data_IF_101759537715
#
_entry.id   IF_101759537715
#
_cell.length_a   1.000
_cell.length_b   1.000
_cell.length_c   1.000
_cell.angle_alpha   90.00
_cell.angle_beta   90.00
_cell.angle_gamma   90.00
#
_symmetry.space_group_name_H-M   'P 1'
#
loop_
_entity.id
_entity.type
_entity.pdbx_description
1 polymer ?
#
# COMPACT_ATOMS: atom_id res chain seq x y z
N UNK A 1 2.90 -1.53 2.39
CA UNK A 1 1.92 -0.41 1.64
C UNK A 1 2.31 0.26 2.43
N UNK A 2 2.32 1.86 1.84
CA UNK A 2 2.68 3.00 2.93
C UNK A 2 1.37 3.45 3.94
N UNK A 3 0.38 2.85 3.22
CA UNK A 3 -0.66 3.28 4.38
C UNK A 3 -1.16 1.93 5.28
N UNK A 4 -1.52 2.18 6.10
CA UNK A 4 -2.10 1.22 6.56
C UNK A 4 -3.62 0.47 6.17
N UNK A 5 -4.02 -1.01 5.93
CA UNK A 5 -5.28 -1.06 4.92
C UNK A 5 -6.05 -2.11 6.31
N UNK A 6 -7.19 -2.00 5.93
CA UNK A 6 -8.58 -3.47 6.81
C UNK A 6 -8.66 -4.14 5.82
N UNK A 7 -8.29 -5.46 6.35
CA UNK A 7 -9.44 -6.48 5.51
C UNK A 7 -10.76 -6.37 6.08
N UNK A 8 -11.67 -6.28 5.10
CA UNK A 8 -13.27 -6.31 5.32
C UNK A 8 -13.44 -8.20 5.96
N UNK A 9 -14.08 -8.02 7.18
CA UNK A 9 -15.18 -9.44 7.72
C UNK A 9 -15.52 -10.16 6.35
N UNK A 10 -15.98 -9.78 5.79
CA UNK A 10 -17.23 -10.17 4.77
C UNK A 10 -16.34 -10.30 3.64
N UNK A 11 -15.55 -9.83 3.22
CA UNK A 11 -14.15 -9.82 2.47
C UNK A 11 -13.23 -11.48 2.79
N UNK A 12 -12.78 -11.46 4.04
CA UNK A 12 -12.08 -12.46 4.54
C UNK A 12 -13.07 -13.31 4.58
N UNK A 13 -13.59 -13.59 5.57
CA UNK A 13 -14.75 -15.02 5.46
C UNK A 13 -15.11 -15.60 4.03
N UNK A 14 -15.67 -14.74 3.20
CA UNK A 14 -16.29 -14.99 1.82
C UNK A 14 -14.96 -15.72 1.04
N UNK A 15 -13.97 -15.32 0.78
CA UNK A 15 -12.73 -15.28 0.17
C UNK A 15 -11.91 -16.68 0.80
N UNK A 16 -12.39 -16.50 2.00
CA UNK A 16 -11.63 -17.78 2.46
C UNK A 16 -12.21 -19.43 2.56
N UNK A 17 -13.55 -18.95 2.40
CA UNK A 17 -14.58 -20.05 1.39
C UNK A 17 -14.21 -20.62 -0.12
N UNK A 18 -13.46 -19.40 -0.68
CA UNK A 18 -13.12 -19.64 -2.13
C UNK A 18 -12.09 -20.54 -1.95
N UNK A 19 -11.13 -20.31 -0.90
CA UNK A 19 -10.06 -20.47 -1.14
C UNK A 19 -9.78 -22.08 -0.56
N UNK A 20 -10.76 -22.35 0.50
CA UNK A 20 -11.23 -23.84 0.41
C UNK A 20 -11.65 -24.52 -0.60
N UNK A 21 -12.79 -24.12 -1.32
CA UNK A 21 -13.06 -24.74 -1.99
C UNK A 21 -12.03 -24.62 -3.29
N UNK A 22 -11.12 -23.93 -3.66
CA UNK A 22 -10.09 -24.23 -4.61
C UNK A 22 -9.36 -25.52 -4.33
N UNK A 23 -8.94 -25.64 -2.98
CA UNK A 23 -8.05 -26.37 -3.01
C UNK A 23 -8.53 -27.71 -2.82
N UNK A 24 -9.95 -27.25 -2.35
CA UNK A 24 -10.74 -29.14 -1.82
C UNK A 24 -10.96 -29.42 -3.62
N UNK A 25 -11.31 -28.80 -4.73
CA UNK A 25 -11.52 -29.13 -5.78
C UNK A 25 -10.34 -29.56 -6.46
N UNK A 26 -9.31 -29.28 -6.57
CA UNK A 26 -8.02 -29.89 -6.64
C UNK A 26 -7.99 -31.04 -5.99
N UNK A 27 -7.80 -30.88 -4.72
CA UNK A 27 -7.83 -32.70 -3.91
C UNK A 27 -8.14 -33.33 -4.63
N UNK A 28 -9.43 -32.76 -4.96
CA UNK A 28 -10.50 -33.95 -5.71
C UNK A 28 -10.27 -34.85 -6.78
N UNK A 29 -9.76 -33.51 -7.19
CA UNK A 29 -9.03 -34.26 -9.24
C UNK A 29 -7.38 -34.96 -8.89
N UNK A 30 -6.42 -34.36 -7.28
CA UNK A 30 -5.71 -35.41 -7.15
C UNK A 30 -6.22 -36.96 -7.13
N UNK A 31 -7.31 -37.11 -6.41
CA UNK A 31 -7.33 -38.23 -5.87
C UNK A 31 -7.87 -39.46 -7.05
N UNK A 32 -8.54 -38.89 -8.16
CA UNK A 32 -9.24 -39.65 -8.96
C UNK A 32 -8.73 -38.89 -10.22
N UNK A 33 -8.98 -39.87 -11.92
CA UNK A 33 -8.13 -39.46 -12.99
C UNK A 33 -9.73 -39.39 -13.86
N UNK A 34 -10.82 -39.79 -13.39
CA UNK A 34 -12.51 -39.88 -13.77
C UNK A 34 -12.96 -39.21 -13.23
N UNK A 35 -13.00 -37.70 -13.23
CA UNK A 35 -13.83 -36.90 -12.79
C UNK A 35 -15.62 -36.70 -13.48
N UNK A 36 -16.29 -36.77 -12.83
CA UNK A 36 -17.99 -36.79 -13.09
C UNK A 36 -18.98 -36.37 -11.55
N UNK A 37 -19.55 -35.90 -12.41
CA UNK A 37 -20.80 -34.31 -11.13
C UNK A 37 -21.02 -35.48 -9.97
N UNK A 38 -21.12 -36.33 -10.04
CA UNK A 38 -21.83 -37.55 -9.12
C UNK A 38 -21.01 -38.07 -7.72
N UNK A 39 -19.54 -37.80 -8.66
CA UNK A 39 -18.30 -38.23 -7.65
C UNK A 39 -17.83 -37.02 -7.05
N UNK A 40 -17.76 -35.77 -7.70
CA UNK A 40 -17.28 -34.34 -6.97
C UNK A 40 -18.48 -33.98 -6.05
N UNK A 41 -19.85 -34.18 -6.20
CA UNK A 41 -20.70 -34.03 -5.18
C UNK A 41 -20.84 -34.97 -3.75
N UNK A 42 -20.09 -36.29 -4.16
CA UNK A 42 -20.22 -36.82 -2.85
C UNK A 42 -18.72 -36.55 -2.40
N UNK A 43 -17.94 -35.91 -3.01
CA UNK A 43 -16.64 -35.98 -2.40
C UNK A 43 -16.59 -34.12 -1.51
N UNK A 44 -17.90 -33.45 -2.41
CA UNK A 44 -17.50 -32.34 -1.68
C UNK A 44 -18.42 -32.14 0.38
N UNK A 45 -19.69 -33.17 -0.50
CA UNK A 45 -20.22 -33.48 0.82
C UNK A 45 -20.05 -34.07 2.63
N UNK A 46 -19.06 -34.73 1.71
CA UNK A 46 -17.92 -35.20 2.97
C UNK A 46 -17.33 -33.75 3.70
N UNK A 47 -16.95 -33.10 2.96
CA UNK A 47 -16.13 -31.33 3.82
C UNK A 47 -17.50 -31.09 4.49
N UNK A 48 -17.14 -30.78 5.85
CA UNK A 48 -18.30 -29.96 6.74
C UNK A 48 -18.69 -28.60 6.35
N UNK A 49 -17.53 -27.83 5.75
CA UNK A 49 -17.61 -26.47 5.29
C UNK A 49 -18.74 -26.69 4.08
N UNK A 50 -18.88 -27.17 3.12
CA UNK A 50 -19.35 -27.33 1.75
C UNK A 50 -20.90 -28.48 2.06
N UNK A 51 -21.19 -29.13 3.33
CA UNK A 51 -22.32 -29.95 3.32
C UNK A 51 -23.54 -29.17 2.91
N UNK A 52 -24.76 -29.30 2.56
CA UNK A 52 -25.86 -28.61 2.12
C UNK A 52 -25.46 -27.74 0.58
N UNK A 53 -24.08 -27.32 0.37
CA UNK A 53 -24.02 -27.09 -0.98
C UNK A 53 -22.81 -27.29 -2.02
N UNK A 54 -22.92 -28.65 -1.82
CA UNK A 54 -22.07 -29.77 -2.17
C UNK A 54 -22.66 -29.94 -3.89
N UNK A 55 -24.10 -30.11 -3.97
CA UNK A 55 -25.04 -30.49 -5.17
C UNK A 55 -25.02 -29.06 -6.24
N UNK A 56 -24.92 -27.91 -5.42
CA UNK A 56 -24.86 -26.62 -6.45
C UNK A 56 -23.56 -26.15 -6.80
N UNK A 57 -22.49 -26.52 -6.09
CA UNK A 57 -21.14 -26.25 -6.11
C UNK A 57 -20.68 -26.87 -7.41
N UNK A 58 -21.20 -28.56 -7.38
CA UNK A 58 -20.64 -29.71 -8.34
C UNK A 58 -21.66 -28.96 -9.87
N UNK A 59 -22.67 -28.74 -9.38
CA UNK A 59 -23.72 -28.40 -10.77
C UNK A 59 -22.65 -27.07 -11.58
N UNK A 60 -22.17 -26.16 -10.31
CA UNK A 60 -21.46 -24.95 -11.07
C UNK A 60 -20.27 -25.79 -11.77
N UNK A 61 -19.36 -26.30 -11.26
CA UNK A 61 -18.01 -26.70 -11.71
C UNK A 61 -18.52 -27.36 -13.43
N UNK A 62 -19.98 -28.28 -12.91
CA UNK A 62 -19.92 -29.09 -14.25
C UNK A 62 -20.97 -28.38 -15.58
N UNK A 63 -21.02 -27.26 -15.13
CA UNK A 63 -22.13 -26.25 -16.48
C UNK A 63 -21.05 -25.63 -16.71
N UNK A 64 -19.43 -25.22 -16.50
CA UNK A 64 -18.93 -24.68 -17.86
C UNK A 64 -17.80 -25.49 -18.52
N UNK A 65 -18.19 -25.90 -19.54
CA UNK A 65 -16.84 -26.72 -20.22
C UNK A 65 -15.04 -25.97 -19.68
N UNK A 66 -14.88 -24.87 -19.82
CA UNK A 66 -13.54 -24.82 -19.74
C UNK A 66 -12.56 -24.55 -18.29
N UNK A 67 -13.97 -24.85 -17.13
CA UNK A 67 -13.39 -25.17 -15.53
C UNK A 67 -13.32 -26.52 -15.42
N UNK A 68 -14.19 -27.12 -16.42
CA UNK A 68 -14.04 -28.35 -16.11
C UNK A 68 -13.01 -29.27 -16.88
N UNK A 69 -12.70 -28.91 -18.11
CA UNK A 69 -11.56 -29.31 -19.17
C UNK A 69 -10.40 -29.23 -18.52
N UNK A 70 -10.10 -27.79 -17.47
CA UNK A 70 -9.01 -27.57 -16.65
C UNK A 70 -8.78 -28.40 -15.62
N UNK A 71 -9.76 -28.72 -14.83
CA UNK A 71 -9.79 -29.66 -13.93
C UNK A 71 -9.60 -31.25 -14.16
N UNK A 72 -10.02 -31.63 -15.37
CA UNK A 72 -9.55 -32.98 -15.86
C UNK A 72 -8.10 -33.40 -16.55
N UNK A 73 -7.79 -31.99 -16.88
CA UNK A 73 -6.39 -31.99 -17.49
C UNK A 73 -5.33 -32.33 -16.21
N UNK A 74 -5.93 -31.42 -15.59
CA UNK A 74 -4.92 -31.74 -14.20
C UNK A 74 -4.97 -33.04 -13.27
N UNK A 75 -6.20 -33.57 -13.55
CA UNK A 75 -6.57 -35.16 -13.62
C UNK A 75 -5.82 -35.95 -13.64
N UNK A 76 -5.75 -35.66 -15.69
CA UNK A 76 -4.32 -37.03 -15.50
C UNK A 76 -2.74 -36.60 -15.56
N UNK A 77 -1.96 -36.17 -14.32
CA UNK A 77 -1.11 -36.09 -13.98
C UNK A 77 -0.86 -37.79 -13.47
N UNK A 78 0.45 -37.75 -12.91
CA UNK A 78 0.86 -38.73 -11.82
C UNK A 78 -0.20 -38.66 -10.68
N UNK A 79 -0.66 -39.91 -10.16
CA UNK A 79 -1.80 -39.59 -8.74
C UNK A 79 -0.41 -38.76 -7.28
N UNK A 80 0.80 -39.91 -7.63
CA UNK A 80 1.71 -39.13 -6.26
C UNK A 80 1.88 -37.52 -6.75
N UNK A 81 2.19 -37.34 -7.89
CA UNK A 81 2.78 -36.14 -7.78
C UNK A 81 1.94 -34.81 -7.61
N UNK A 82 0.19 -35.14 -8.29
CA UNK A 82 -0.61 -34.19 -8.22
C UNK A 82 -0.91 -34.14 -6.62
N UNK A 83 -0.39 -35.24 -5.98
CA UNK A 83 -1.11 -34.90 -4.41
C UNK A 83 0.16 -34.32 -3.55
N UNK A 84 1.50 -34.70 -3.91
CA UNK A 84 2.38 -33.92 -3.40
C UNK A 84 1.77 -32.04 -3.95
N UNK A 85 1.86 -31.88 -5.02
CA UNK A 85 1.94 -30.19 -5.41
C UNK A 85 0.62 -29.81 -4.68
N UNK A 86 -0.65 -30.24 -5.03
CA UNK A 86 -1.80 -29.69 -4.38
C UNK A 86 -1.86 -29.79 -2.71
N UNK A 87 -1.09 -31.09 -2.35
CA UNK A 87 -0.32 -30.50 -1.37
C UNK A 87 -0.49 -29.85 -0.40
N UNK A 88 1.33 -28.89 -1.73
CA UNK A 88 1.63 -28.30 -0.55
C UNK A 88 1.16 -27.02 -1.00
N UNK A 89 0.82 -26.42 -2.53
CA UNK A 89 -0.19 -25.31 -2.03
C UNK A 89 -1.60 -25.29 -1.35
N UNK A 90 -2.17 -26.59 -1.07
CA UNK A 90 -3.21 -26.10 0.41
C UNK A 90 -2.50 -26.10 1.58
N UNK A 91 -1.30 -26.45 1.56
CA UNK A 91 -0.21 -26.17 2.73
C UNK A 91 -0.03 -24.22 2.77
N UNK A 92 0.62 -24.02 1.81
CA UNK A 92 1.02 -22.86 1.74
C UNK A 92 -0.49 -21.38 1.82
N UNK A 93 -1.58 -21.70 0.88
CA UNK A 93 -2.99 -21.56 1.55
C UNK A 93 -3.31 -21.04 2.47
N UNK A 94 -2.88 -21.93 3.72
CA UNK A 94 -3.73 -22.19 4.42
C UNK A 94 -2.78 -21.99 5.90
N UNK A 95 -1.78 -21.84 5.52
CA UNK A 95 -0.70 -21.57 6.28
C UNK A 95 -1.16 -19.75 5.91
N UNK A 96 -0.76 -19.09 5.15
CA UNK A 96 -1.11 -17.65 4.98
C UNK A 96 -3.06 -16.86 5.84
N UNK A 97 -3.74 -17.88 5.64
CA UNK A 97 -4.42 -17.60 6.47
C UNK A 97 -4.44 -16.95 8.00
N UNK A 98 -3.52 -18.16 8.50
CA UNK A 98 -3.72 -18.50 9.87
C UNK A 98 -2.54 -18.27 10.69
N UNK A 99 -1.17 -18.43 9.83
CA UNK A 99 -0.01 -18.00 10.67
C UNK A 99 1.19 -17.90 9.57
N UNK A 100 1.04 -16.66 9.13
CA UNK A 100 2.00 -16.64 7.79
C UNK A 100 3.29 -16.21 7.73
N UNK A 101 4.35 -17.21 8.54
CA UNK A 101 5.64 -17.36 8.34
C UNK A 101 6.41 -18.57 7.27
N UNK A 102 7.60 -18.26 7.25
CA UNK A 102 8.22 -18.86 6.21
C UNK A 102 8.12 -18.95 4.81
N UNK A 103 8.67 -19.97 3.98
CA UNK A 103 8.54 -19.54 2.42
C UNK A 103 6.92 -19.91 1.75
N UNK A 104 7.29 -19.15 0.50
CA UNK A 104 6.19 -20.13 -0.57
C UNK A 104 6.46 -19.93 -1.48
N UNK A 105 6.48 -21.22 -2.48
CA UNK A 105 6.67 -21.50 -3.44
C UNK A 105 6.15 -20.89 -4.39
N UNK A 106 6.97 -20.56 -5.47
CA UNK A 106 6.63 -19.62 -6.86
C UNK A 106 6.10 -21.49 -7.94
N UNK A 107 5.43 -21.07 -8.80
CA UNK A 107 4.72 -21.65 -9.71
C UNK A 107 5.40 -20.96 -10.98
N UNK A 108 6.90 -21.29 -11.90
CA UNK A 108 7.40 -20.75 -13.09
C UNK A 108 6.98 -21.68 -13.76
N UNK A 109 5.85 -21.33 -14.69
CA UNK A 109 5.83 -22.02 -15.88
C UNK A 109 7.09 -22.27 -16.90
N UNK A 110 7.89 -23.10 -17.09
CA UNK A 110 8.69 -23.63 -17.71
C UNK A 110 8.01 -24.67 -19.22
N UNK A 111 8.36 -24.81 -20.30
CA UNK A 111 8.50 -26.01 -21.41
C UNK A 111 8.82 -26.97 -21.03
N UNK A 112 9.15 -27.37 -20.11
CA UNK A 112 8.96 -29.10 -19.03
C UNK A 112 7.92 -28.83 -18.15
N UNK A 113 7.13 -27.93 -17.85
CA UNK A 113 6.77 -27.72 -17.08
C UNK A 113 5.40 -28.86 -17.58
N UNK A 114 4.89 -29.93 -16.47
CA UNK A 114 3.40 -30.92 -17.54
C UNK A 114 2.33 -30.23 -17.75
N UNK A 115 1.77 -30.75 -18.82
CA UNK A 115 0.28 -30.17 -19.02
C UNK A 115 -0.39 -30.29 -18.14
N UNK A 116 -0.62 -30.85 -17.00
CA UNK A 116 -1.92 -31.30 -15.70
C UNK A 116 -1.34 -30.19 -15.11
N UNK A 117 -0.16 -29.63 -14.63
CA UNK A 117 0.12 -28.97 -13.76
C UNK A 117 0.30 -27.53 -14.47
N UNK A 118 -0.09 -26.95 -15.51
CA UNK A 118 -0.18 -26.46 -15.96
C UNK A 118 -1.94 -25.69 -16.19
N UNK A 119 -2.45 -27.08 -16.50
CA UNK A 119 -3.64 -26.45 -16.07
C UNK A 119 -4.52 -26.85 -14.66
N UNK A 120 -3.93 -27.26 -13.54
CA UNK A 120 -4.26 -26.69 -12.26
C UNK A 120 -4.22 -25.47 -11.83
N UNK A 121 -2.79 -25.06 -12.54
CA UNK A 121 -2.90 -23.26 -12.23
C UNK A 121 -3.31 -22.81 -12.42
N UNK A 122 -4.00 -22.70 -13.72
CA UNK A 122 -5.26 -22.17 -14.60
C UNK A 122 -6.55 -21.98 -14.03
N UNK A 123 -6.19 -23.28 -13.40
CA UNK A 123 -8.21 -24.14 -12.73
C UNK A 123 -7.86 -22.86 -11.48
N UNK A 124 -7.00 -22.74 -11.01
CA UNK A 124 -7.12 -21.81 -10.04
C UNK A 124 -7.31 -20.14 -9.56
N UNK A 125 -6.31 -19.99 -11.26
CA UNK A 125 -6.59 -18.22 -11.62
C UNK A 125 -7.97 -18.08 -12.39
N UNK A 126 -9.01 -18.85 -12.94
CA UNK A 126 -10.36 -18.78 -12.64
C UNK A 126 -11.22 -18.73 -12.34
N UNK A 127 -10.90 -18.65 -10.73
CA UNK A 127 -11.67 -18.20 -9.56
C UNK A 127 -11.81 -16.61 -9.68
N UNK A 128 -10.62 -15.84 -10.08
CA UNK A 128 -10.58 -14.41 -9.90
C UNK A 128 -10.74 -13.95 -10.76
N UNK A 129 -10.68 -14.87 -12.26
CA UNK A 129 -11.71 -14.18 -13.39
C UNK A 129 -13.14 -14.08 -12.74
N UNK A 130 -13.96 -15.02 -12.13
CA UNK A 130 -15.30 -14.71 -11.55
C UNK A 130 -15.02 -13.29 -10.84
N UNK A 131 -14.20 -13.55 -9.74
CA UNK A 131 -14.54 -12.62 -8.78
C UNK A 131 -14.49 -10.85 -9.65
N UNK A 132 -13.44 -10.86 -10.94
CA UNK A 132 -13.38 -9.79 -11.39
C UNK A 132 -14.23 -9.57 -12.53
N UNK A 133 -14.43 -10.57 -13.22
CA UNK A 133 -15.45 -9.85 -14.50
C UNK A 133 -16.77 -10.74 -14.58
N UNK A 134 -16.84 -11.48 -13.65
CA UNK A 134 -18.46 -11.86 -13.38
C UNK A 134 -18.86 -11.97 -12.21
N UNK A 135 -19.35 -12.84 -11.61
CA UNK A 135 -19.59 -13.23 -9.65
C UNK A 135 -19.16 -14.90 -9.53
N UNK A 136 -18.50 -14.87 -8.34
CA UNK A 136 -18.78 -15.90 -7.22
C UNK A 136 -19.80 -16.13 -7.14
N UNK A 137 -20.47 -17.77 -7.10
CA UNK A 137 -21.65 -17.78 -6.89
C UNK A 137 -21.95 -17.82 -5.33
N UNK A 138 -23.32 -17.54 -4.94
CA UNK A 138 -23.91 -17.59 -3.45
C UNK A 138 -23.66 -18.91 -3.02
N UNK A 139 -23.34 -19.97 -3.31
CA UNK A 139 -23.08 -21.31 -3.33
C UNK A 139 -21.81 -21.30 -2.53
N UNK A 140 -20.68 -20.88 -3.03
CA UNK A 140 -19.56 -20.88 -2.43
C UNK A 140 -19.07 -20.26 -1.14
N UNK A 141 -20.29 -19.66 -0.35
CA UNK A 141 -20.07 -19.25 1.05
C UNK A 141 -21.51 -19.77 1.51
N UNK A 142 -20.04 -19.73 3.05
CA UNK A 142 -21.18 -20.76 4.49
C UNK A 142 -22.20 -20.20 4.96
N UNK A 143 -22.93 -18.58 4.20
CA UNK A 143 -23.50 -17.97 4.99
C UNK A 143 -24.68 -18.67 4.20
N UNK A 144 -26.36 -18.36 5.48
CA UNK A 144 -27.46 -19.35 5.27
C UNK A 144 -28.03 -18.08 4.55
N UNK A 145 -28.05 -16.94 4.16
CA UNK A 145 -28.10 -15.91 2.93
C UNK A 145 -27.40 -15.62 2.18
N UNK A 146 -26.03 -16.27 1.93
CA UNK A 146 -25.31 -15.61 0.90
C UNK A 146 -25.94 -14.96 -0.65
N UNK A 147 -25.18 -14.36 -0.46
CA UNK A 147 -25.62 -13.80 -1.55
C UNK A 147 -24.10 -14.14 -3.21
N UNK A 148 -24.30 -13.73 -4.40
CA UNK A 148 -23.41 -13.40 -5.07
C UNK A 148 -22.38 -12.63 -4.87
N UNK A 149 -21.08 -12.71 -4.75
CA UNK A 149 -19.84 -12.00 -4.63
C UNK A 149 -18.69 -11.10 -6.27
N UNK A 150 -18.84 -10.35 -6.09
CA UNK A 150 -18.36 -10.07 -7.44
C UNK A 150 -17.22 -8.59 -6.83
N UNK A 151 -16.42 -8.03 -8.30
CA UNK A 151 -15.69 -6.86 -7.83
C UNK A 151 -16.10 -5.92 -7.03
N UNK A 152 -17.47 -5.37 -7.45
CA UNK A 152 -17.87 -4.32 -6.70
C UNK A 152 -18.37 -4.64 -5.58
N UNK A 153 -18.74 -5.59 -5.01
CA UNK A 153 -18.83 -5.70 -3.68
C UNK A 153 -17.64 -5.91 -2.48
N UNK A 154 -16.33 -6.34 -3.55
CA UNK A 154 -15.14 -6.63 -2.82
C UNK A 154 -14.68 -5.25 -2.52
N UNK A 155 -14.92 -3.99 -3.64
CA UNK A 155 -14.51 -2.43 -3.65
C UNK A 155 -14.63 -1.62 -2.49
N UNK A 156 -16.46 -2.19 -2.56
CA UNK A 156 -17.56 -1.69 -1.76
C UNK A 156 -17.15 -1.80 -0.36
N UNK A 157 -16.73 -2.96 0.41
CA UNK A 157 -16.46 -3.76 1.29
C UNK A 157 -14.73 -3.07 1.58
N UNK A 158 -14.24 -2.84 1.08
CA UNK A 158 -12.93 -2.34 1.09
C UNK A 158 -13.20 -0.99 1.91
N UNK A 159 -13.67 0.25 0.95
CA UNK A 159 -13.77 1.35 1.07
C UNK A 159 -14.61 1.63 2.65
N UNK A 160 -15.77 0.71 2.93
CA UNK A 160 -16.58 0.73 3.79
C UNK A 160 -15.50 0.56 5.18
N UNK A 161 -14.78 -0.43 5.24
CA UNK A 161 -13.68 -0.85 6.42
C UNK A 161 -12.37 0.06 6.28
N UNK A 162 -12.16 0.65 5.33
CA UNK A 162 -11.17 1.91 5.18
C UNK A 162 -11.42 3.69 4.31
N UNK A 163 -12.74 3.81 5.14
CA UNK A 163 -13.35 5.03 5.01
C UNK A 163 -12.34 6.27 5.37
N UNK A 164 -11.27 6.29 5.73
CA UNK A 164 -10.63 7.19 5.80
C UNK A 164 -9.42 6.77 4.29
N UNK A 165 -9.55 6.05 3.71
CA UNK A 165 -7.84 5.52 2.55
C UNK A 165 -9.00 5.95 1.50
N UNK A 166 -8.94 6.92 0.69
CA UNK A 166 -9.19 7.46 -0.94
C UNK A 166 -8.61 7.17 -1.63
N UNK A 167 -6.81 7.49 -1.58
CA UNK A 167 -5.93 7.20 -2.67
C UNK A 167 -5.17 5.93 -2.28
N UNK A 168 -4.04 5.46 -3.00
CA UNK A 168 -3.64 4.22 -3.17
C UNK A 168 -2.49 3.89 -1.95
N UNK A 169 -3.14 2.86 -1.16
CA UNK A 169 -2.47 2.29 -0.08
C UNK A 169 -0.98 2.22 -0.61
N UNK A 170 -0.06 2.27 -1.76
CA UNK A 170 1.11 1.87 -2.02
C UNK A 170 1.31 3.01 -2.04
N UNK A 171 1.28 3.92 -3.28
CA UNK A 171 2.20 4.90 -3.36
C UNK A 171 1.80 6.13 -3.32
N UNK A 172 0.52 6.54 -2.41
CA UNK A 172 0.15 7.85 -1.81
C UNK A 172 -0.10 8.79 -3.00
N UNK A 173 -0.06 8.47 -4.35
CA UNK A 173 -0.32 9.43 -5.73
C UNK A 173 -1.15 9.40 -6.09
N UNK A 174 -2.23 8.16 -6.35
CA UNK A 174 -3.96 8.29 -7.21
C UNK A 174 -4.43 7.51 -6.78
N UNK A 175 -6.01 7.66 -6.86
CA UNK A 175 -7.32 7.01 -6.40
C UNK A 175 -6.77 5.38 -7.10
N UNK A 176 -7.52 4.77 -6.10
CA UNK A 176 -7.45 3.20 -6.52
C UNK A 176 -8.54 2.68 -7.55
N UNK A 177 -7.93 2.22 -8.42
CA UNK A 177 -8.78 1.60 -9.75
C UNK A 177 -8.84 0.14 -10.32
N UNK A 178 -7.60 -0.25 -9.22
CA UNK A 178 -7.59 -1.70 -9.50
C UNK A 178 -7.34 -2.88 -8.14
N UNK A 179 -7.43 -4.22 -8.32
CA UNK A 179 -7.05 -4.82 -7.16
C UNK A 179 -5.69 -5.41 -7.71
N UNK A 180 -5.09 -5.60 -6.89
CA UNK A 180 -3.48 -5.87 -7.45
C UNK A 180 -3.32 -7.26 -6.50
N UNK A 181 -2.65 -8.32 -6.62
CA UNK A 181 -2.44 -9.46 -6.50
C UNK A 181 -0.92 -9.36 -5.45
N UNK A 182 -0.99 -9.21 -4.55
CA UNK A 182 0.64 -8.52 -3.39
C UNK A 182 1.28 -9.51 -3.96
N UNK A 183 1.28 -10.83 -3.94
CA UNK A 183 2.46 -11.79 -4.84
C UNK A 183 1.23 -12.64 -5.87
N UNK A 184 2.26 -12.31 -7.13
CA UNK A 184 1.51 -12.06 -8.49
C UNK A 184 0.63 -13.53 -8.79
N UNK A 185 -0.61 -13.59 -8.98
CA UNK A 185 -1.14 -14.52 -9.68
C UNK A 185 -0.44 -15.43 -10.80
N UNK A 186 0.26 -15.13 -11.28
CA UNK A 186 1.21 -15.83 -12.61
C UNK A 186 1.93 -16.76 -11.83
N UNK A 187 2.56 -16.24 -10.56
CA UNK A 187 3.36 -17.16 -10.04
C UNK A 187 2.78 -18.23 -8.39
N UNK A 188 1.82 -17.57 -8.17
CA UNK A 188 1.29 -17.87 -7.13
C UNK A 188 -0.25 -17.83 -7.50
N UNK A 189 -0.51 -19.47 -8.19
CA UNK A 189 -2.24 -19.68 -8.78
C UNK A 189 -2.95 -19.82 -7.55
N UNK A 190 -2.58 -20.60 -6.61
CA UNK A 190 -2.92 -20.83 -5.27
C UNK A 190 -3.77 -19.24 -4.59
N UNK A 191 -2.65 -18.72 -4.55
CA UNK A 191 -3.13 -17.16 -3.80
C UNK A 191 -4.25 -16.26 -4.99
N UNK A 192 -4.60 -17.09 -5.49
CA UNK A 192 -5.48 -15.82 -6.75
C UNK A 192 -6.51 -15.62 -6.02
N UNK A 193 -7.46 -16.05 -5.20
CA UNK A 193 -8.57 -15.13 -4.52
C UNK A 193 -8.45 -15.30 -2.88
N UNK A 194 -7.15 -15.30 -2.45
CA UNK A 194 -6.80 -15.27 -1.35
C UNK A 194 -7.08 -14.02 -0.29
N UNK A 195 -7.64 -14.06 0.53
CA UNK A 195 -7.77 -12.61 1.35
C UNK A 195 -6.82 -11.75 1.55
N UNK A 196 -5.87 -12.24 2.16
CA UNK A 196 -4.66 -11.76 2.47
C UNK A 196 -3.75 -11.46 1.16
N UNK A 197 -4.66 -11.68 0.26
CA UNK A 197 -3.20 -11.35 -1.20
C UNK A 197 -4.34 -10.40 -2.28
N UNK A 198 -5.27 -9.72 -1.73
CA UNK A 198 -5.92 -8.95 -2.98
C UNK A 198 -6.33 -7.59 -1.64
N UNK A 199 -5.75 -6.50 -2.77
CA UNK A 199 -5.63 -5.27 -2.56
C UNK A 199 -5.75 -4.25 -3.35
N UNK A 200 -6.49 -3.42 -3.24
CA UNK A 200 -7.04 -2.24 -4.31
C UNK A 200 -6.09 -1.14 -3.98
N UNK A 201 -5.84 -0.94 -5.22
CA UNK A 201 -4.28 0.02 -5.43
C UNK A 201 -4.76 0.93 -6.90
N UNK A 202 -3.66 1.42 -7.11
CA UNK A 202 -4.13 2.35 -8.60
C UNK A 202 -2.84 1.49 -9.74
N UNK A 203 -3.78 1.90 -10.79
CA UNK A 203 -3.22 1.41 -12.36
C UNK A 203 -1.95 1.32 -12.48
N UNK A 204 -0.96 2.39 -11.78
CA UNK A 204 -0.03 2.80 -11.83
C UNK A 204 0.83 1.82 -11.23
N UNK A 205 0.71 1.57 -9.73
CA UNK A 205 1.17 0.50 -9.06
C UNK A 205 0.68 -0.97 -9.53
N UNK A 206 0.09 -1.23 -10.43
CA UNK A 206 -0.16 -2.50 -10.70
C UNK A 206 -0.04 -2.92 -12.19
N UNK A 207 0.58 -1.42 -12.65
CA UNK A 207 1.24 -1.95 -14.62
C UNK A 207 2.11 -3.04 -14.38
N UNK A 208 2.29 -3.52 -15.81
CA UNK A 208 3.55 -3.96 -16.08
C UNK A 208 4.64 -4.12 -16.01
N UNK A 209 4.60 -2.30 -16.36
CA UNK A 209 5.99 -1.47 -16.06
C UNK A 209 6.67 -1.03 -14.39
N UNK A 210 5.71 -1.22 -13.54
CA UNK A 210 6.11 -1.26 -12.05
C UNK A 210 6.04 -2.36 -11.75
N UNK A 211 5.22 -2.95 -11.40
CA UNK A 211 5.00 -4.23 -10.55
C UNK A 211 5.19 -5.32 -11.30
N UNK A 212 3.88 -5.31 -12.59
CA UNK A 212 3.84 -6.76 -13.34
C UNK A 212 3.41 -7.72 -12.55
N UNK A 213 4.53 -9.08 -12.89
CA UNK A 213 4.82 -10.07 -12.40
C UNK A 213 6.03 -10.59 -11.23
N UNK A 214 6.06 -9.08 -10.97
CA UNK A 214 7.52 -8.56 -9.79
C UNK A 214 6.79 -9.65 -8.47
N UNK A 215 8.04 -10.54 -8.21
CA UNK A 215 7.94 -11.41 -7.04
C UNK A 215 8.48 -10.56 -5.82
N UNK A 216 7.58 -9.83 -4.58
CA UNK A 216 8.31 -9.28 -3.92
C UNK A 216 9.21 -10.70 -3.01
N UNK A 217 8.82 -11.32 -2.65
CA UNK A 217 9.87 -12.40 -1.73
C UNK A 217 10.91 -13.15 -2.87
N UNK A 218 10.79 -12.61 -4.21
CA UNK A 218 12.55 -12.68 -5.04
C UNK A 218 13.52 -11.40 -4.46
N UNK A 219 14.97 -11.73 -4.28
CA UNK A 219 15.93 -10.73 -3.77
C UNK A 219 16.52 -10.84 -4.89
N UNK A 220 17.68 -9.89 -5.08
CA UNK A 220 18.52 -10.14 -6.44
C UNK A 220 19.65 -11.32 -5.93
N UNK A 221 20.06 -11.58 -4.84
CA UNK A 221 20.93 -12.62 -4.53
C UNK A 221 20.78 -13.80 -4.88
N UNK A 222 19.40 -13.97 -5.19
CA UNK A 222 18.86 -15.47 -5.60
C UNK A 222 18.30 -15.73 -4.44
N UNK A 223 18.34 -15.40 -3.02
CA UNK A 223 18.06 -16.21 -1.49
C UNK A 223 16.52 -15.49 -1.14
N UNK A 224 15.98 -16.01 -1.06
CA UNK A 224 14.33 -15.76 -1.40
C UNK A 224 13.95 -15.65 0.42
N UNK A 225 13.14 -14.19 0.11
CA UNK A 225 12.65 -13.63 1.55
C UNK A 225 11.42 -14.42 1.83
N UNK A 226 11.38 -14.75 3.60
CA UNK A 226 10.04 -15.37 3.79
C UNK A 226 9.10 -13.97 4.33
N UNK A 227 7.86 -14.28 4.76
CA UNK A 227 6.38 -14.17 4.61
C UNK A 227 6.94 -12.97 5.69
N UNK A 228 7.99 -13.28 6.96
CA UNK A 228 7.72 -12.23 7.94
C UNK A 228 9.01 -11.19 7.29
N UNK A 229 9.93 -11.85 6.36
CA UNK A 229 10.53 -10.57 5.91
C UNK A 229 10.22 -9.54 4.86
N UNK A 230 8.77 -9.64 4.80
CA UNK A 230 8.14 -8.73 4.05
C UNK A 230 7.05 -8.08 4.34
N UNK A 231 6.23 -6.70 3.92
CA UNK A 231 5.17 -5.97 4.48
C UNK A 231 3.67 -7.16 3.89
N UNK A 232 3.06 -8.01 4.60
CA UNK A 232 2.06 -8.58 4.25
C UNK A 232 1.08 -7.71 4.28
N UNK A 233 -0.19 -7.25 3.18
CA UNK A 233 -1.14 -6.19 3.29
C UNK A 233 -2.58 -6.63 4.61
N UNK A 234 -3.04 -5.81 5.31
CA UNK A 234 -4.06 -6.68 6.44
C UNK A 234 -3.23 -7.40 7.30
N UNK A 235 -1.86 -7.45 7.52
CA UNK A 235 -1.54 -7.86 8.77
C UNK A 235 -0.37 -6.34 9.64
N UNK A 236 -1.05 -5.92 10.63
CA UNK A 236 -0.19 -4.66 11.02
C UNK A 236 -0.45 -3.43 10.75
N UNK A 237 0.39 -2.29 10.57
CA UNK A 237 0.16 -1.20 10.48
C UNK A 237 0.74 -0.75 8.72
N UNK A 238 0.58 0.46 8.56
CA UNK A 238 0.85 0.98 7.44
C UNK A 238 2.79 1.24 7.32
N UNK A 239 3.72 1.27 6.42
CA UNK A 239 5.16 1.70 6.53
C UNK A 239 5.14 2.91 6.89
N UNK A 240 4.32 3.81 6.73
CA UNK A 240 3.98 5.30 7.27
C UNK A 240 4.26 5.25 8.91
N UNK A 241 3.87 4.87 9.90
CA UNK A 241 3.99 4.02 11.27
C UNK A 241 5.21 4.29 11.73
N UNK A 242 6.73 3.74 11.28
CA UNK A 242 7.64 3.11 11.55
C UNK A 242 8.68 3.67 10.71
N UNK A 243 8.30 4.11 9.41
CA UNK A 243 9.35 4.97 8.65
C UNK A 243 9.28 6.49 8.59
N UNK A 244 10.04 7.08 8.19
CA UNK A 244 9.92 8.52 7.76
C UNK A 244 10.67 8.57 6.20
N UNK A 245 10.13 9.74 5.47
CA UNK A 245 10.95 9.97 3.97
C UNK A 245 12.30 10.60 4.45
N UNK A 246 13.12 10.35 4.20
CA UNK A 246 14.05 11.48 4.17
C UNK A 246 14.15 12.13 2.75
N UNK A 247 14.41 13.55 2.82
CA UNK A 247 14.45 14.24 1.59
C UNK A 247 15.86 15.47 1.74
N UNK A 248 16.51 15.41 0.75
CA UNK A 248 17.52 16.15 0.53
C UNK A 248 17.66 17.11 -0.27
N UNK A 249 17.04 18.54 0.50
CA UNK A 249 17.29 19.72 0.27
C UNK A 249 18.36 20.75 -0.18
N UNK A 250 20.14 20.33 0.59
CA UNK A 250 21.30 20.73 0.89
C UNK A 250 21.40 21.07 -0.52
N UNK A 251 21.49 21.25 -1.26
CA UNK A 251 21.75 21.49 -3.03
C UNK A 251 20.45 22.68 -3.30
N UNK A 252 19.14 22.30 -3.17
CA UNK A 252 18.52 23.01 -3.57
C UNK A 252 17.07 22.97 -2.98
N UNK A 253 16.18 24.11 -2.06
CA UNK A 253 15.42 23.86 -1.80
C UNK A 253 13.67 23.22 -2.14
N UNK A 254 14.16 23.42 -3.08
CA UNK A 254 12.71 23.11 -4.43
C UNK A 254 13.07 22.60 -4.91
N UNK A 255 14.13 21.94 -5.23
CA UNK A 255 14.51 20.00 -5.90
C UNK A 255 14.99 19.14 -5.59
N UNK A 256 14.58 17.94 -4.51
CA UNK A 256 15.32 17.23 -3.65
C UNK A 256 15.97 16.60 -4.72
N UNK A 257 17.30 16.14 -4.39
CA UNK A 257 18.80 15.52 -5.00
C UNK A 257 18.08 14.16 -4.33
N UNK A 258 17.56 13.59 -3.58
CA UNK A 258 16.97 12.53 -3.09
C UNK A 258 16.35 12.32 -2.39
N UNK A 259 15.21 11.31 -3.12
CA UNK A 259 13.89 11.10 -1.56
C UNK A 259 14.36 9.28 -1.21
N UNK A 260 14.71 8.92 -0.05
CA UNK A 260 14.96 7.87 1.06
C UNK A 260 13.66 7.45 1.95
N UNK A 261 13.33 6.17 1.70
CA UNK A 261 12.26 5.79 2.69
C UNK A 261 13.51 5.26 3.96
N UNK A 262 13.25 5.17 4.95
CA UNK A 262 14.16 4.94 6.23
C UNK A 262 13.38 4.58 7.47
N UNK A 263 13.86 3.92 7.73
CA UNK A 263 13.04 2.54 9.50
C UNK A 263 13.30 3.97 10.20
N UNK A 264 12.20 4.31 10.97
CA UNK A 264 12.65 4.88 12.80
C UNK A 264 13.55 4.31 13.69
N UNK A 265 14.39 4.92 14.14
CA UNK A 265 14.59 4.69 15.25
C UNK A 265 14.70 3.31 16.26
N UNK A 266 15.47 2.41 16.08
CA UNK A 266 14.89 1.23 16.60
C UNK A 266 13.91 0.18 15.93
N UNK A 267 13.87 0.48 15.01
CA UNK A 267 12.73 -0.40 13.77
C UNK A 267 13.52 -1.42 12.72
N UNK A 268 13.75 -2.44 13.01
CA UNK A 268 14.11 -2.78 12.14
C UNK A 268 13.11 -3.98 11.15
N UNK A 269 13.26 -2.94 9.66
CA UNK A 269 12.52 -2.53 8.82
C UNK A 269 13.02 -2.38 7.22
N UNK A 270 14.61 -2.74 6.99
CA UNK A 270 15.05 -2.44 5.94
C UNK A 270 14.65 -3.64 4.31
N UNK A 271 14.46 -4.57 5.80
CA UNK A 271 14.33 -6.07 4.27
C UNK A 271 12.65 -5.75 3.71
N UNK A 272 11.93 -5.18 4.68
CA UNK A 272 10.20 -4.39 4.39
C UNK A 272 10.49 -3.76 3.68
N UNK A 273 11.72 -2.81 3.56
CA UNK A 273 11.38 -1.58 2.41
C UNK A 273 12.22 -1.52 1.46
N UNK A 274 13.00 -2.33 1.34
CA UNK A 274 13.57 -3.65 -0.11
C UNK A 274 12.58 -4.07 -0.85
N UNK A 275 12.08 -5.17 -0.42
CA UNK A 275 10.63 -5.68 -0.88
C UNK A 275 9.42 -4.60 -1.19
N UNK A 276 9.63 -3.48 -0.62
CA UNK A 276 8.37 -2.55 -1.25
C UNK A 276 8.95 -1.62 -2.32
N UNK A 277 10.20 -1.75 -1.76
CA UNK A 277 11.07 -0.76 -3.17
C UNK A 277 10.91 -1.95 -4.92
N UNK A 278 11.27 -2.87 -4.39
CA UNK A 278 11.16 -4.14 -5.48
C UNK A 278 10.29 -3.87 -6.21
N UNK A 279 8.80 -4.13 -5.42
CA UNK A 279 7.79 -4.44 -6.13
C UNK A 279 6.93 -2.99 -6.93
N UNK A 280 7.27 -1.93 -6.15
CA UNK A 280 6.23 -1.19 -6.64
C UNK A 280 7.05 0.21 -6.99
N UNK A 281 8.99 0.24 -6.80
CA UNK A 281 9.54 1.45 -7.04
C UNK A 281 9.18 2.85 -6.40
N UNK A 282 9.05 2.51 -4.83
CA UNK A 282 8.94 3.35 -3.94
C UNK A 282 10.04 3.45 -3.41
N UNK A 283 10.89 4.54 -3.13
CA UNK A 283 10.60 6.15 -3.26
C UNK A 283 10.90 6.79 -4.63
N UNK A 284 11.10 5.90 -5.65
CA UNK A 284 12.09 6.64 -7.12
C UNK A 284 10.77 7.24 -7.44
N UNK A 285 9.74 6.33 -7.73
CA UNK A 285 8.59 7.38 -8.24
C UNK A 285 8.09 8.56 -7.48
N UNK A 286 8.23 8.95 -6.23
CA UNK A 286 8.31 9.92 -5.62
C UNK A 286 9.26 11.15 -6.43
N UNK A 287 10.34 10.62 -6.27
CA UNK A 287 11.43 11.20 -6.77
C UNK A 287 11.34 11.94 -8.37
N UNK A 288 10.60 11.13 -9.09
CA UNK A 288 10.69 10.83 -10.58
C UNK A 288 9.23 11.96 -10.77
N UNK A 289 8.42 11.73 -9.78
CA UNK A 289 7.14 13.26 -9.88
C UNK A 289 7.21 14.36 -8.71
N UNK A 290 8.75 14.30 -8.58
CA UNK A 290 9.02 15.82 -7.63
C UNK A 290 8.48 16.95 -7.71
N UNK A 291 8.70 17.20 -8.71
CA UNK A 291 7.94 18.48 -10.02
C UNK A 291 6.19 18.43 -9.57
N UNK A 292 6.25 17.96 -9.56
CA UNK A 292 4.41 17.78 -9.39
C UNK A 292 4.13 18.29 -7.55
N UNK A 293 4.60 17.47 -7.14
CA UNK A 293 4.47 17.33 -5.39
C UNK A 293 5.29 18.66 -5.20
N UNK A 294 6.30 19.18 -5.60
CA UNK A 294 6.82 20.62 -5.25
C UNK A 294 5.75 21.56 -5.46
N UNK A 295 5.25 21.35 -7.10
CA UNK A 295 4.24 22.24 -7.13
C UNK A 295 2.87 22.48 -6.12
N UNK A 296 2.83 21.29 -6.06
CA UNK A 296 1.72 21.48 -5.22
C UNK A 296 1.42 21.77 -3.68
N UNK A 297 2.72 21.36 -3.49
CA UNK A 297 3.49 21.72 -1.92
C UNK A 297 3.48 23.41 -1.57
N UNK A 298 4.32 23.92 -2.55
CA UNK A 298 4.79 25.10 -2.75
C UNK A 298 4.00 26.27 -2.80
N UNK A 299 2.41 25.91 -3.90
CA UNK A 299 1.05 26.81 -3.90
C UNK A 299 0.64 26.47 -2.29
N UNK A 300 0.33 25.32 -1.76
CA UNK A 300 -0.04 25.22 -0.33
C UNK A 300 0.36 26.13 1.01
N UNK A 301 1.72 26.18 0.67
CA UNK A 301 2.89 27.43 1.31
C UNK A 301 2.55 28.23 1.17
N UNK A 302 2.09 28.72 -0.32
CA UNK A 302 2.22 30.37 -0.87
C UNK A 302 1.46 31.10 0.12
N UNK A 303 -0.27 29.67 -0.28
CA UNK A 303 -1.50 30.59 0.31
C UNK A 303 -1.55 30.34 1.78
N UNK A 304 -1.09 29.55 2.22
CA UNK A 304 -0.99 29.54 3.94
C UNK A 304 -0.39 30.82 4.30
N UNK A 305 0.72 31.26 3.72
CA UNK A 305 1.57 32.46 4.43
C UNK A 305 0.70 33.98 3.89
N UNK A 306 -0.01 33.86 2.89
CA UNK A 306 -0.97 34.89 1.88
C UNK A 306 -2.11 35.28 3.17
N UNK A 307 -2.60 34.00 3.69
CA UNK A 307 -3.90 33.65 3.84
C UNK A 307 -3.58 34.47 5.62
N UNK A 308 -2.38 33.60 6.19
CA UNK A 308 -2.00 34.30 7.63
C UNK A 308 -1.21 35.95 7.58
N UNK A 309 -1.02 36.27 6.57
CA UNK A 309 -0.77 37.53 6.27
C UNK A 309 -1.90 39.08 6.46
N UNK A 310 -2.86 38.20 5.66
CA UNK A 310 -4.48 39.19 5.82
C UNK A 310 -4.78 39.60 6.84
N UNK A 311 -5.16 40.67 6.92
CA UNK A 311 -4.97 41.32 8.73
C UNK A 311 -3.67 41.42 9.42
N UNK A 312 -2.15 41.35 8.81
CA UNK A 312 -1.32 41.39 9.64
C UNK A 312 -0.15 42.25 8.92
N UNK A 313 -0.26 43.49 9.67
CA UNK A 313 1.17 44.32 9.53
C UNK A 313 2.68 43.45 9.02
N UNK A 314 2.94 43.18 9.41
CA UNK A 314 3.80 42.06 9.41
C UNK A 314 4.05 40.39 10.15
N UNK A 315 4.63 39.31 9.25
CA UNK A 315 5.28 38.16 9.86
C UNK A 315 6.39 37.68 9.80
N UNK A 316 6.61 36.98 11.19
CA UNK A 316 8.12 37.18 11.82
C UNK A 316 8.39 35.84 11.66
N UNK A 317 9.60 35.55 11.77
CA UNK A 317 10.20 34.24 11.61
C UNK A 317 9.19 32.97 12.73
N UNK A 318 8.98 33.12 14.08
CA UNK A 318 8.10 32.26 14.47
C UNK A 318 6.27 32.26 14.05
N UNK A 319 6.00 33.35 13.56
CA UNK A 319 4.75 33.61 12.69
C UNK A 319 4.45 32.40 11.44
N UNK A 320 5.74 32.38 10.83
CA UNK A 320 5.75 31.40 9.50
C UNK A 320 6.37 29.93 10.21
N UNK A 321 6.77 30.02 11.26
CA UNK A 321 6.94 28.06 11.70
C UNK A 321 5.43 28.04 11.77
N UNK A 322 4.84 28.53 12.36
CA UNK A 322 3.59 27.97 13.71
C UNK A 322 2.76 28.07 12.09
N UNK A 323 2.86 29.04 11.34
CA UNK A 323 1.67 28.46 9.72
C UNK A 323 2.34 26.92 8.95
N UNK A 324 3.72 26.56 9.21
CA UNK A 324 4.23 26.04 8.35
C UNK A 324 3.76 24.46 9.41
N UNK A 325 3.76 24.34 10.54
CA UNK A 325 3.79 23.68 11.49
C UNK A 325 1.90 22.96 11.51
N UNK A 326 1.42 24.22 10.80
CA UNK A 326 0.06 24.05 10.74
C UNK A 326 -0.62 23.45 9.49
N UNK A 327 0.45 23.52 8.29
CA UNK A 327 0.25 22.98 7.42
C UNK A 327 0.88 21.55 7.23
N UNK A 328 1.61 21.26 7.99
CA UNK A 328 2.49 20.01 8.13
C UNK A 328 1.68 19.06 8.77
N UNK A 329 0.82 19.64 9.86
CA UNK A 329 -0.52 18.93 10.49
C UNK A 329 -1.48 18.51 9.65
N UNK A 330 -1.76 19.61 9.28
CA UNK A 330 -3.01 19.46 7.71
C UNK A 330 -2.90 18.18 6.77
N UNK A 331 -1.42 18.74 6.11
CA UNK A 331 -1.15 17.25 5.30
C UNK A 331 -0.82 15.95 6.11
N UNK A 332 0.02 15.83 7.52
CA UNK A 332 -0.31 14.46 8.18
C UNK A 332 -1.67 14.03 7.93
N UNK A 333 -2.65 14.82 8.52
CA UNK A 333 -4.29 14.78 8.50
C UNK A 333 -4.66 13.69 7.56
N UNK A 334 -4.20 14.30 6.18
CA UNK A 334 -4.57 14.02 4.85
C UNK A 334 -3.53 13.04 3.95
N UNK A 335 -2.93 12.41 4.61
CA UNK A 335 -2.50 11.31 4.35
C UNK A 335 -2.83 9.72 4.38
N UNK A 336 -3.51 9.59 2.72
CA UNK A 336 -4.38 8.32 2.75
C UNK A 336 -5.92 9.10 1.74
N UNK A 337 -5.48 10.10 2.60
CA UNK A 337 -6.68 10.98 1.94
C UNK A 337 -7.08 11.69 0.79
N UNK A 338 -5.42 12.59 0.21
CA UNK A 338 -5.60 13.23 -0.98
C UNK A 338 -3.93 12.74 -1.41
N UNK A 339 -3.92 13.00 -2.53
CA UNK A 339 -3.00 12.50 -3.94
C UNK A 339 -1.82 13.59 -2.76
N UNK A 340 -0.55 12.25 -2.64
CA UNK A 340 0.74 13.14 -2.23
C UNK A 340 1.16 13.67 -1.14
N UNK A 341 0.07 13.69 -0.04
CA UNK A 341 0.28 14.23 1.12
C UNK A 341 1.19 13.35 2.28
N UNK A 342 1.39 12.64 1.73
CA UNK A 342 2.60 11.81 2.55
C UNK A 342 4.02 12.27 1.90
N UNK A 343 4.41 12.35 0.79
CA UNK A 343 5.53 12.88 0.47
C UNK A 343 5.82 14.80 0.66
N UNK A 344 4.81 15.12 0.37
CA UNK A 344 4.55 16.89 0.53
C UNK A 344 5.15 16.52 2.32
N UNK A 345 4.36 15.98 3.34
CA UNK A 345 4.73 16.42 4.66
C UNK A 345 6.03 16.29 5.34
N UNK A 346 6.64 15.49 4.46
CA UNK A 346 8.22 14.97 5.13
C UNK A 346 8.88 16.10 3.77
N UNK A 347 8.74 16.37 2.82
CA UNK A 347 9.06 17.79 2.27
C UNK A 347 9.03 18.71 3.12
N UNK A 348 8.41 18.98 3.21
CA UNK A 348 7.47 20.99 4.05
C UNK A 348 8.51 20.36 5.52
N UNK A 349 8.17 18.92 6.06
CA UNK A 349 9.37 18.71 7.50
C UNK A 349 10.55 19.01 7.39
N UNK A 350 11.38 19.04 6.33
CA UNK A 350 12.85 19.19 5.62
C UNK A 350 12.93 20.14 5.48
N UNK A 351 11.78 21.05 4.99
CA UNK A 351 12.39 22.38 4.66
C UNK A 351 12.23 23.41 6.43
N UNK A 352 11.35 22.90 7.03
CA UNK A 352 10.85 23.72 8.41
C UNK A 352 12.71 23.41 9.07
N UNK A 353 13.02 22.18 8.73
CA UNK A 353 14.69 21.85 9.46
C UNK A 353 15.51 22.51 8.95
N UNK A 354 15.88 22.50 7.67
CA UNK A 354 17.05 23.00 7.40
C UNK A 354 16.87 24.88 6.77
N UNK A 355 15.37 25.59 6.41
CA UNK A 355 15.21 26.64 5.97
C UNK A 355 14.86 27.56 7.64
N UNK A 356 13.73 27.04 8.40
CA UNK A 356 13.50 27.68 9.57
C UNK A 356 13.68 27.64 11.15
N UNK A 357 14.45 26.39 11.09
CA UNK A 357 14.37 25.98 12.67
C UNK A 357 16.11 26.68 13.27
N UNK A 358 17.09 26.63 12.02
CA UNK A 358 18.33 27.18 12.53
C UNK A 358 18.10 28.83 12.73
N UNK A 359 17.01 29.45 12.01
CA UNK A 359 16.65 30.96 12.11
C UNK A 359 16.01 31.66 13.54
N UNK A 360 15.36 30.46 13.91
CA UNK A 360 15.21 30.64 15.72
C UNK A 360 16.02 30.14 16.76
N UNK A 361 16.82 29.19 16.51
CA UNK A 361 17.72 29.23 17.53
C UNK A 361 18.88 29.97 17.56
N UNK A 362 19.25 30.37 15.89
CA UNK A 362 19.94 31.59 15.66
C UNK A 362 19.38 32.82 16.24
N UNK A 363 19.73 33.32 17.28
CA UNK A 363 19.42 34.83 17.99
C UNK A 363 20.23 35.90 16.50
N UNK A 364 21.32 35.65 15.41
CA UNK A 364 21.71 36.62 14.90
C UNK A 364 20.30 37.50 13.45
N UNK A 365 20.66 38.27 13.04
CA UNK A 365 20.18 39.10 11.53
C UNK A 365 20.57 37.43 10.60
N UNK A 366 18.79 37.03 10.10
CA UNK A 366 18.75 36.33 9.25
C UNK A 366 19.76 36.70 7.93
N UNK A 367 20.92 35.70 7.57
CA UNK A 367 21.44 36.02 6.37
C UNK A 367 20.59 35.23 5.45
N UNK A 368 20.00 36.32 4.56
CA UNK A 368 18.92 36.01 3.62
C UNK A 368 19.52 34.87 2.12
N UNK A 369 21.08 35.17 1.59
CA UNK A 369 21.57 34.28 1.09
C UNK A 369 22.08 32.91 1.31
N UNK A 370 21.68 32.32 2.58
CA UNK A 370 21.80 31.14 3.00
C UNK A 370 20.69 30.52 3.37
N UNK A 371 19.49 31.45 3.50
CA UNK A 371 17.78 30.84 3.18
C UNK A 371 17.20 31.30 2.18
N UNK A 372 17.50 30.77 0.56
CA UNK A 372 16.58 31.59 -0.55
C UNK A 372 15.26 31.06 0.04
N UNK A 373 14.67 30.33 0.84
CA UNK A 373 12.95 29.87 0.71
C UNK A 373 12.27 31.05 2.24
N UNK A 374 13.28 31.14 2.59
CA UNK A 374 12.57 32.85 3.54
C UNK A 374 12.44 34.24 2.86
N UNK A 375 13.58 34.25 1.80
CA UNK A 375 13.35 35.47 0.73
C UNK A 375 12.33 34.95 0.33
N UNK A 376 11.77 33.60 -0.47
CA UNK A 376 10.28 33.46 -1.36
C UNK A 376 9.25 33.69 -0.73
N UNK A 377 9.45 33.23 0.68
CA UNK A 377 7.94 33.42 1.73
C UNK A 377 7.82 35.07 2.33
N UNK A 378 9.31 35.92 2.14
CA UNK A 378 9.22 37.43 2.15
C UNK A 378 8.28 37.83 1.00
N UNK A 379 8.56 37.58 0.01
CA UNK A 379 7.63 37.75 -1.31
C UNK A 379 6.54 37.45 -2.02
N UNK A 380 6.09 36.09 -0.80
CA UNK A 380 4.40 35.89 -1.05
C UNK A 380 3.73 36.92 -0.14
N UNK A 381 4.59 37.02 1.30
CA UNK A 381 4.02 37.80 2.42
C UNK A 381 4.13 39.44 2.12
N UNK A 382 4.40 39.61 0.57
CA UNK A 382 4.70 41.58 0.60
C UNK A 382 5.51 41.92 1.13
N UNK A 383 6.50 41.35 1.66
CA UNK A 383 7.60 41.94 3.03
C UNK A 383 9.02 42.15 2.10
N UNK A 384 9.61 43.21 2.84
CA UNK A 384 11.49 42.99 1.91
C UNK A 384 12.14 42.13 2.80
N UNK A 385 11.81 41.32 4.22
CA UNK A 385 12.36 40.38 4.65
C UNK A 385 11.77 39.71 5.95
N UNK A 386 12.19 38.53 5.87
CA UNK A 386 11.41 37.91 7.12
C UNK A 386 12.21 38.22 8.23
N UNK A 387 11.97 38.20 9.63
CA UNK A 387 13.25 38.98 10.21
C UNK A 387 12.65 37.91 11.39
N UNK A 388 14.16 37.91 12.32
CA UNK A 388 13.44 37.32 13.91
C UNK A 388 12.98 39.18 15.03
N UNK A 389 11.96 38.61 15.49
CA UNK A 389 11.72 39.47 16.47
C UNK A 389 12.51 40.15 17.29
N UNK A 390 13.32 39.57 17.50
CA UNK A 390 14.92 40.46 18.62
C UNK A 390 15.44 41.73 17.40
N UNK A 391 15.45 41.53 16.55
CA UNK A 391 15.65 42.28 15.51
C UNK A 391 15.04 43.29 14.45
N UNK A 392 13.46 43.21 15.00
CA UNK A 392 12.61 43.79 14.12
C UNK A 392 12.97 45.43 14.86
N UNK A 393 13.37 46.61 13.98
CA UNK A 393 13.72 47.91 14.36
C UNK A 393 11.72 48.88 14.51
N UNK A 394 11.91 48.91 16.21
CA UNK A 394 10.26 49.33 15.93
C UNK A 394 10.50 50.77 17.30
N UNK A 395 10.47 51.58 17.34
CA UNK A 395 10.43 52.76 18.26
C UNK A 395 9.94 51.82 19.35
N UNK A 396 8.29 51.99 19.60
CA UNK A 396 7.94 51.34 20.81
C UNK A 396 8.59 49.99 21.68
N UNK A 397 8.76 48.61 20.05
CA UNK A 397 9.64 47.65 20.65
C UNK A 397 10.63 47.79 21.66
N UNK A 398 11.61 48.98 20.98
CA UNK A 398 12.96 49.35 21.57
C UNK A 398 12.76 49.93 23.18
N UNK A 399 11.86 50.67 23.05
CA UNK A 399 11.48 51.04 24.70
C UNK A 399 11.30 49.87 25.48
N UNK A 400 10.27 48.95 24.96
CA UNK A 400 10.02 47.78 26.03
C UNK A 400 10.72 46.97 25.77
N UNK A 401 11.87 46.87 25.22
CA UNK A 401 13.51 46.14 25.69
C UNK A 401 14.03 46.41 26.04
N UNK A 402 14.07 47.79 26.39
CA UNK A 402 15.04 48.32 26.85
C UNK A 402 14.35 48.50 28.40
N UNK A 403 13.27 48.47 29.02
CA UNK A 403 12.28 48.44 29.73
C UNK A 403 12.77 47.32 30.90
N UNK A 404 12.54 46.11 29.96
CA UNK A 404 12.76 44.56 29.77
C UNK A 404 14.30 44.27 30.65
N UNK A 405 15.06 44.70 30.01
CA UNK A 405 17.00 44.67 30.55
C UNK A 405 17.25 45.50 31.68
N UNK A 406 16.14 46.49 31.38
CA UNK A 406 16.32 47.32 32.99
C UNK A 406 15.77 46.44 34.41
N UNK A 407 14.75 45.92 34.51
CA UNK A 407 14.04 44.67 35.06
C UNK A 407 15.19 43.79 35.11
N UNK A 408 15.96 43.12 34.49
CA UNK A 408 16.24 41.59 34.28
C UNK A 408 18.16 41.97 35.31
N UNK A 409 18.56 43.36 35.12
CA UNK A 409 19.29 43.80 35.82
C UNK A 409 19.68 44.67 37.32
N UNK A 410 18.58 43.85 38.05
CA UNK A 410 18.04 44.57 39.64
C UNK A 410 17.70 42.75 39.53
#
# INVERSE_FOLDING_TARGET
MIHNVKLPTLTLKRLTDVVYLQMWLLRYASSTSNLDKSGCEGYLQRCPRFRGRHQQIAKWLWRGSKRRELLSDFSQGSQAEKRAWSGDLSHEAFALLNNPIGSVTPFFPQDSTPSWQKAGADFLRKFYDYLSKEELPSCFFSEPDASSFKRHDFISQFDEANNQLFICPVCDLSNRTQIDHYLPISLYPHLSCHPFNLVPVCSDCNSLVVKGDTDCLARASGIRRNLEDIFLPYQGYGLKTHTYLRVDLRQDYRNPSQMTLKPRPGNNLQECIDAYNDAYKIPSRWFDTSRNIQNQLFQQVKQSITAAKTGRASVNIFDVRDILDELLASLFENQGKTPQAFPMAWWLAALINQEIEPNIKNTAPIETEKFPFLVEIAGWSKQAQIQHPAYISNPKLDKTRKLRKIAAEN
#
